data_IF_473535301026
#
_entry.id   IF_473535301026
#
_cell.length_a   1.000
_cell.length_b   1.000
_cell.length_c   1.000
_cell.angle_alpha   90.00
_cell.angle_beta   90.00
_cell.angle_gamma   90.00
#
_symmetry.space_group_name_H-M   'P 1'
#
loop_
_entity.id
_entity.type
_entity.pdbx_description
1 polymer ?
#
# COMPACT_ATOMS: atom_id res chain seq x y z
N UNK A 1 12.37 -22.15 15.56
CA UNK A 1 12.31 -21.17 15.25
C UNK A 1 11.15 -20.63 15.19
N UNK A 2 11.02 -19.50 15.54
CA UNK A 2 9.81 -18.25 15.55
C UNK A 2 10.08 -17.02 13.96
N UNK A 3 8.71 -17.42 13.63
CA UNK A 3 7.83 -16.35 13.06
C UNK A 3 6.85 -15.10 13.15
N UNK A 4 7.07 -14.27 12.58
CA UNK A 4 5.84 -13.07 12.54
C UNK A 4 5.41 -12.87 11.44
N UNK A 5 4.12 -12.82 11.87
CA UNK A 5 3.20 -12.24 10.46
C UNK A 5 2.51 -10.86 10.62
N UNK A 6 2.67 -10.15 10.30
CA UNK A 6 1.86 -8.60 10.34
C UNK A 6 0.71 -8.23 8.87
N UNK A 7 -0.53 -8.22 9.91
CA UNK A 7 -1.99 -8.05 8.48
C UNK A 7 -2.09 -6.60 8.81
N UNK A 8 -1.90 -5.43 8.11
CA UNK A 8 -2.12 -4.24 7.94
C UNK A 8 -3.38 -4.22 7.47
N UNK A 9 -4.41 -4.10 8.64
CA UNK A 9 -6.14 -4.17 7.98
C UNK A 9 -6.27 -2.61 8.20
N UNK A 10 -7.47 -2.38 7.27
CA UNK A 10 -8.02 -1.09 7.20
C UNK A 10 -8.26 -0.06 8.46
N UNK A 11 -8.78 -1.20 9.29
CA UNK A 11 -8.82 -0.52 11.15
C UNK A 11 -8.09 -0.67 12.47
N UNK A 12 -7.30 -1.66 11.73
CA UNK A 12 -5.84 -2.17 12.57
C UNK A 12 -5.22 -3.23 11.89
N UNK A 13 -4.06 -2.97 12.92
CA UNK A 13 -2.78 -3.57 12.34
C UNK A 13 -2.92 -5.34 13.33
N UNK A 14 -2.78 -6.67 12.85
CA UNK A 14 -2.93 -7.62 13.89
C UNK A 14 -1.49 -8.32 13.52
N UNK A 15 -0.76 -8.76 14.23
CA UNK A 15 0.39 -9.67 14.61
C UNK A 15 0.21 -11.16 15.44
N UNK A 16 1.08 -11.80 14.52
CA UNK A 16 0.50 -13.00 15.00
C UNK A 16 2.19 -13.66 14.99
N UNK A 17 2.37 -14.45 16.30
CA UNK A 17 4.01 -15.07 16.45
C UNK A 17 3.73 -16.76 16.34
N UNK A 18 4.52 -17.23 15.58
CA UNK A 18 4.34 -18.65 15.08
C UNK A 18 5.01 -19.45 14.99
N UNK A 19 5.48 -20.99 15.22
CA UNK A 19 6.68 -21.72 14.88
C UNK A 19 6.51 -22.45 13.93
N UNK A 20 7.54 -23.11 13.49
CA UNK A 20 7.58 -23.65 11.98
C UNK A 20 6.53 -25.17 11.64
N UNK A 21 5.80 -25.36 13.11
CA UNK A 21 4.85 -26.15 12.82
C UNK A 21 3.34 -25.78 12.79
N UNK A 22 3.50 -24.35 12.91
CA UNK A 22 2.44 -23.49 12.50
C UNK A 22 1.46 -22.91 14.10
N UNK A 23 2.09 -23.47 15.34
CA UNK A 23 1.34 -23.63 16.26
C UNK A 23 1.67 -21.88 16.81
N UNK A 24 0.68 -21.35 17.30
CA UNK A 24 0.43 -19.92 17.53
C UNK A 24 1.12 -19.90 18.91
N UNK A 25 1.76 -18.67 19.01
CA UNK A 25 2.59 -18.48 20.64
C UNK A 25 2.06 -17.16 20.97
N UNK A 26 1.62 -16.90 20.05
CA UNK A 26 0.94 -15.29 20.43
C UNK A 26 0.23 -14.49 19.42
N UNK A 27 -0.66 -13.58 19.99
CA UNK A 27 -1.05 -12.54 19.04
C UNK A 27 -1.42 -11.15 19.79
N UNK A 28 -1.40 -9.69 19.11
CA UNK A 28 -1.76 -9.01 19.10
C UNK A 28 -2.43 -7.86 18.59
N UNK A 29 -3.49 -7.57 18.08
CA UNK A 29 -3.79 -6.38 17.36
C UNK A 29 -3.98 -4.97 18.08
N UNK A 30 -3.59 -3.61 17.46
CA UNK A 30 -3.36 -2.21 17.46
C UNK A 30 -4.43 -1.48 16.08
N UNK A 31 -5.19 -1.09 16.78
CA UNK A 31 -6.87 -0.15 16.58
C UNK A 31 -5.67 1.43 16.03
N UNK A 32 -5.86 1.97 14.56
CA UNK A 32 -5.82 3.55 14.29
C UNK A 32 -6.83 3.99 13.55
N UNK A 33 -6.59 5.19 13.50
CA UNK A 33 -8.04 5.96 13.32
C UNK A 33 -7.89 5.57 11.58
N UNK A 34 -9.13 6.05 11.00
CA UNK A 34 -9.37 5.97 9.84
C UNK A 34 -10.22 7.79 9.41
N UNK A 35 -9.78 8.63 8.68
CA UNK A 35 -10.27 9.99 8.17
C UNK A 35 -10.91 9.78 6.77
N UNK A 36 -12.32 10.73 7.25
CA UNK A 36 -13.15 10.90 6.09
C UNK A 36 -13.18 12.50 5.84
N UNK A 37 -12.66 12.88 5.64
CA UNK A 37 -12.36 14.45 5.27
C UNK A 37 -13.41 14.69 4.41
N UNK A 38 -14.02 14.47 3.63
CA UNK A 38 -15.48 14.30 2.51
C UNK A 38 -16.24 13.54 2.22
N UNK A 39 -17.45 13.27 2.10
CA UNK A 39 -18.12 12.26 1.59
C UNK A 39 -17.25 11.43 0.38
N UNK A 40 -17.65 10.02 1.24
CA UNK A 40 -17.29 8.97 0.23
C UNK A 40 -15.57 9.11 0.13
N UNK A 41 -14.44 10.12 0.66
CA UNK A 41 -13.35 10.02 0.77
C UNK A 41 -12.94 9.33 1.83
N UNK A 42 -11.39 8.01 1.77
CA UNK A 42 -10.89 7.48 2.78
C UNK A 42 -9.81 7.66 2.87
N UNK A 43 -9.22 8.21 4.09
CA UNK A 43 -7.68 8.24 4.44
C UNK A 43 -7.09 8.08 5.47
N UNK A 44 -5.90 7.37 5.82
CA UNK A 44 -5.14 7.36 6.65
C UNK A 44 -3.74 8.02 6.74
N UNK A 45 -3.55 8.31 8.04
CA UNK A 45 -1.97 8.72 8.28
C UNK A 45 -1.39 7.82 8.16
N UNK A 46 0.26 6.93 7.50
CA UNK A 46 0.76 6.19 7.12
C UNK A 46 1.53 6.23 8.56
N UNK A 47 1.95 6.97 9.23
CA UNK A 47 3.01 6.86 10.85
C UNK A 47 2.11 6.41 11.49
N UNK A 48 0.69 6.09 11.54
CA UNK A 48 -0.06 5.37 12.34
C UNK A 48 -0.11 3.86 12.38
N UNK A 49 0.09 3.28 11.14
CA UNK A 49 0.11 2.49 10.90
C UNK A 49 1.63 1.70 11.14
N UNK A 50 2.93 2.50 11.03
CA UNK A 50 4.11 2.25 11.97
C UNK A 50 4.37 2.36 13.06
N UNK A 51 3.74 2.87 13.83
CA UNK A 51 3.50 3.51 15.59
C UNK A 51 3.17 2.46 15.86
N UNK A 52 1.77 1.71 15.92
CA UNK A 52 1.14 0.61 16.27
C UNK A 52 1.79 -0.46 16.08
N UNK A 53 1.76 -0.97 14.69
CA UNK A 53 2.95 -2.08 14.49
C UNK A 53 3.97 -2.44 15.72
N UNK A 54 5.34 -0.71 16.19
CA UNK A 54 6.08 -1.34 16.27
C UNK A 54 5.96 -1.83 17.96
N UNK A 55 4.22 -0.83 18.22
CA UNK A 55 3.62 -1.09 19.54
C UNK A 55 3.19 -2.30 19.76
N UNK A 56 2.75 -2.94 18.82
CA UNK A 56 2.35 -4.48 18.81
C UNK A 56 3.54 -5.25 18.63
N UNK A 57 4.54 -4.87 18.11
CA UNK A 57 5.87 -6.38 18.27
C UNK A 57 6.46 -6.01 19.47
N UNK A 58 6.70 -4.77 20.31
CA UNK A 58 7.30 -5.18 21.67
C UNK A 58 6.07 -5.57 22.24
N UNK A 59 4.79 -5.62 22.49
CA UNK A 59 4.01 -6.09 23.48
C UNK A 59 4.14 -7.75 22.82
N UNK A 60 3.69 -8.20 21.61
CA UNK A 60 3.63 -9.46 20.82
C UNK A 60 5.34 -10.38 21.52
N UNK A 61 6.61 -9.06 21.70
CA UNK A 61 8.34 -9.99 21.89
C UNK A 61 8.27 -9.48 23.27
N UNK A 62 7.28 -9.12 24.09
CA UNK A 62 7.65 -9.00 25.65
C UNK A 62 8.56 -9.57 26.47
N UNK A 63 7.90 -11.32 26.15
CA UNK A 63 8.44 -12.46 26.81
C UNK A 63 9.37 -13.29 26.17
N UNK A 64 9.54 -13.20 24.61
CA UNK A 64 10.25 -14.00 23.98
C UNK A 64 11.59 -13.69 23.61
N UNK A 65 12.49 -14.54 23.40
CA UNK A 65 13.93 -14.65 23.29
C UNK A 65 13.70 -13.90 21.73
N UNK A 66 14.08 -12.68 21.67
CA UNK A 66 14.26 -12.12 19.75
C UNK A 66 14.98 -12.90 18.97
N UNK A 67 16.01 -13.76 19.69
CA UNK A 67 17.09 -14.41 19.33
C UNK A 67 16.56 -15.59 18.01
N UNK A 68 15.40 -16.29 18.61
CA UNK A 68 14.56 -16.80 18.00
C UNK A 68 13.98 -16.70 16.64
N UNK A 69 13.20 -15.58 16.64
CA UNK A 69 12.89 -14.96 15.64
C UNK A 69 13.68 -15.04 14.42
N UNK A 70 13.12 -15.67 13.56
CA UNK A 70 13.65 -16.03 12.04
C UNK A 70 13.56 -15.14 10.94
N UNK A 71 12.33 -14.83 11.50
CA UNK A 71 12.07 -14.21 9.90
C UNK A 71 10.13 -13.09 9.99
N UNK A 72 9.94 -12.76 9.57
CA UNK A 72 8.85 -11.36 9.57
C UNK A 72 8.30 -11.16 8.06
N UNK A 73 7.00 -11.19 7.91
CA UNK A 73 6.35 -11.36 6.66
C UNK A 73 4.82 -10.53 7.01
N UNK A 74 4.71 -9.99 5.93
CA UNK A 74 3.51 -8.77 6.04
C UNK A 74 2.79 -8.98 4.89
N UNK A 75 1.30 -8.91 5.20
CA UNK A 75 0.19 -8.99 4.55
C UNK A 75 -0.91 -7.84 4.81
N UNK A 76 -1.63 -7.27 3.96
CA UNK A 76 -2.67 -5.76 4.56
C UNK A 76 -3.19 -5.30 3.33
N UNK A 77 -4.27 -4.01 3.61
CA UNK A 77 -5.08 -3.36 2.57
C UNK A 77 -3.99 -3.05 1.58
N UNK A 78 -4.89 -3.65 0.15
CA UNK A 78 -3.95 -3.51 -1.03
C UNK A 78 -4.72 -2.17 -1.62
N UNK A 79 -3.95 -1.68 -3.06
CA UNK A 79 -4.55 -0.75 -3.52
C UNK A 79 -3.97 0.45 -3.01
N UNK A 80 -3.85 0.81 -1.92
CA UNK A 80 -3.81 2.14 -1.33
C UNK A 80 -2.52 3.26 -1.67
N UNK A 81 -2.80 4.47 -1.69
CA UNK A 81 -1.76 5.32 -2.65
C UNK A 81 -0.72 5.65 -1.34
N UNK A 82 0.06 5.26 -0.76
CA UNK A 82 1.14 6.15 0.16
C UNK A 82 2.29 6.94 -1.04
N UNK A 83 2.96 8.35 -0.64
CA UNK A 83 3.35 8.82 -1.38
C UNK A 83 4.27 9.22 -0.80
N UNK A 84 5.66 9.14 -1.18
CA UNK A 84 7.14 9.77 -0.33
C UNK A 84 7.84 10.49 -1.24
N UNK A 85 8.59 11.75 -0.24
CA UNK A 85 9.28 13.04 -0.97
C UNK A 85 10.99 12.00 -1.22
N UNK A 86 11.73 12.93 -1.36
CA UNK A 86 13.15 12.33 -1.60
C UNK A 86 13.76 12.19 -0.50
N UNK A 87 13.27 12.72 0.77
CA UNK A 87 13.74 12.63 2.20
C UNK A 87 12.95 11.17 2.57
N UNK A 88 12.22 10.49 1.98
CA UNK A 88 11.63 8.89 2.07
C UNK A 88 10.09 9.84 3.01
N UNK A 89 10.40 11.37 3.40
CA UNK A 89 8.88 11.33 4.12
C UNK A 89 7.67 11.64 3.47
N UNK A 90 6.81 11.21 4.32
CA UNK A 90 5.26 10.86 3.52
C UNK A 90 4.53 12.28 3.49
N UNK A 91 4.09 12.46 2.18
CA UNK A 91 3.72 13.73 1.24
C UNK A 91 2.27 13.87 1.75
N UNK A 92 1.35 13.33 2.09
CA UNK A 92 -0.22 13.83 2.58
C UNK A 92 -0.32 12.03 3.19
N UNK A 93 -1.70 11.85 3.91
CA UNK A 93 -2.17 10.90 4.15
C UNK A 93 -2.48 10.04 2.72
N UNK A 94 -2.52 9.22 3.16
CA UNK A 94 -2.86 8.10 2.42
C UNK A 94 -4.02 7.91 1.92
N UNK A 95 -4.03 7.61 0.03
CA UNK A 95 -5.59 7.46 -0.32
C UNK A 95 -6.22 5.68 0.17
N UNK A 96 -7.16 5.59 0.49
CA UNK A 96 -7.43 3.81 0.79
C UNK A 96 -8.37 3.23 -0.59
N UNK A 97 -8.38 2.15 -0.66
CA UNK A 97 -8.69 1.31 -1.57
C UNK A 97 -10.27 1.52 -1.72
N UNK A 98 -11.04 1.66 -0.34
CA UNK A 98 -12.17 1.94 -0.32
C UNK A 98 -12.86 3.48 -0.75
N UNK A 99 -11.81 4.29 -0.69
CA UNK A 99 -11.73 5.71 -1.18
C UNK A 99 -12.64 6.05 -2.54
N UNK A 100 -13.38 6.36 -3.00
CA UNK A 100 -14.47 6.99 -4.45
C UNK A 100 -14.01 8.11 -4.92
N UNK A 101 -13.04 9.06 -4.11
CA UNK A 101 -12.83 10.43 -5.18
C UNK A 101 -12.47 10.68 -6.61
N UNK A 102 -11.97 9.60 -7.16
CA UNK A 102 -11.22 8.74 -8.78
C UNK A 102 -12.26 8.84 -9.54
N UNK A 103 -13.12 8.96 -9.58
CA UNK A 103 -14.16 8.66 -10.74
C UNK A 103 -13.94 9.54 -11.91
N UNK A 104 -13.82 10.22 -11.69
CA UNK A 104 -13.01 11.02 -13.05
C UNK A 104 -11.57 10.21 -13.54
N UNK A 105 -10.94 10.02 -13.17
CA UNK A 105 -10.15 9.24 -13.72
C UNK A 105 -9.75 8.36 -13.81
N UNK A 106 -10.94 7.32 -13.61
CA UNK A 106 -11.66 5.72 -14.03
C UNK A 106 -12.10 6.29 -15.38
N UNK A 107 -12.68 7.20 -15.38
CA UNK A 107 -13.83 7.28 -16.65
C UNK A 107 -12.41 7.59 -17.62
N UNK A 108 -11.77 8.59 -17.34
CA UNK A 108 -10.85 9.00 -18.86
C UNK A 108 -9.55 7.65 -19.02
N UNK A 109 -9.66 6.58 -17.66
CA UNK A 109 -8.93 5.56 -18.28
C UNK A 109 -9.42 4.68 -19.22
N UNK A 110 -10.71 4.58 -18.50
CA UNK A 110 -11.59 3.78 -19.08
C UNK A 110 -12.16 3.78 -20.45
N UNK A 111 -12.53 4.65 -21.12
CA UNK A 111 -12.77 5.30 -21.69
C UNK A 111 -12.29 6.10 -22.98
N UNK A 112 -11.25 7.09 -22.48
CA UNK A 112 -10.64 7.85 -23.05
C UNK A 112 -9.31 7.16 -23.69
N UNK A 113 -8.46 6.16 -22.57
CA UNK A 113 -7.36 5.33 -23.29
C UNK A 113 -7.94 3.85 -23.40
N UNK A 114 -8.72 3.67 -23.01
CA UNK A 114 -10.09 2.57 -23.42
C UNK A 114 -9.83 1.37 -22.63
N UNK A 115 -10.81 0.40 -22.60
CA UNK A 115 -10.54 -0.91 -21.50
C UNK A 115 -9.60 -1.90 -22.24
N UNK A 116 -9.53 -1.95 -23.56
CA UNK A 116 -8.77 -2.74 -24.34
C UNK A 116 -7.18 -2.29 -24.24
N UNK A 117 -6.92 -1.31 -24.43
CA UNK A 117 -5.73 -1.06 -23.99
C UNK A 117 -5.12 -0.83 -22.67
N UNK A 118 -5.55 -0.89 -21.71
CA UNK A 118 -5.31 -0.76 -20.20
C UNK A 118 -5.47 -2.45 -20.02
N UNK A 119 -6.02 -3.40 -20.55
CA UNK A 119 -6.04 -4.79 -20.39
C UNK A 119 -4.78 -5.02 -21.29
N UNK A 120 -4.32 -4.44 -21.85
CA UNK A 120 -3.43 -5.04 -23.45
C UNK A 120 -2.03 -5.02 -22.42
N UNK A 121 -2.08 -3.46 -21.23
CA UNK A 121 -1.01 -3.14 -20.77
C UNK A 121 -0.81 -3.61 -19.06
N UNK A 122 -1.82 -3.67 -18.80
CA UNK A 122 -1.90 -4.71 -17.39
C UNK A 122 -2.74 -5.85 -16.64
N UNK A 123 -2.87 -6.00 -18.07
CA UNK A 123 -4.73 -7.38 -17.71
C UNK A 123 -5.57 -6.92 -17.04
N UNK A 124 -5.47 -5.87 -16.74
CA UNK A 124 -6.85 -5.22 -15.58
C UNK A 124 -7.10 -3.67 -16.84
N UNK A 125 -8.48 -3.56 -15.81
CA UNK A 125 -9.30 -2.00 -16.12
C UNK A 125 -9.18 -0.97 -15.35
N UNK A 126 -9.61 0.22 -15.09
CA UNK A 126 -9.71 0.96 -14.10
C UNK A 126 -10.33 1.13 -13.13
N UNK A 127 -10.72 0.66 -11.68
CA UNK A 127 -11.15 0.97 -10.79
C UNK A 127 -10.92 2.07 -9.72
N UNK A 128 -11.86 2.77 -8.63
CA UNK A 128 -11.96 3.39 -8.05
C UNK A 128 -10.93 3.04 -6.90
N UNK A 129 -11.09 2.20 -6.48
CA UNK A 129 -10.17 1.47 -5.35
C UNK A 129 -8.48 1.42 -6.02
N UNK A 130 -8.09 1.34 -7.41
CA UNK A 130 -6.99 1.13 -7.57
C UNK A 130 -5.89 2.25 -7.44
N UNK A 131 -4.41 2.05 -7.50
CA UNK A 131 -3.82 2.81 -7.35
C UNK A 131 -3.30 3.83 -8.43
N UNK A 132 -3.22 3.50 -9.77
CA UNK A 132 -3.27 4.92 -10.79
C UNK A 132 -4.14 5.86 -10.54
N UNK A 133 -5.59 5.56 -10.48
CA UNK A 133 -6.67 6.50 -10.55
C UNK A 133 -6.19 7.93 -9.46
N UNK A 134 -5.89 7.09 -8.02
CA UNK A 134 -5.28 7.85 -7.14
C UNK A 134 -4.23 9.21 -7.63
N UNK A 135 -2.96 8.19 -8.47
CA UNK A 135 -1.85 9.39 -8.65
C UNK A 135 -2.30 10.16 -10.03
N UNK A 136 -3.06 9.74 -10.41
CA UNK A 136 -3.97 11.12 -11.46
C UNK A 136 -4.36 11.75 -10.52
N UNK A 137 -5.29 11.79 -9.85
CA UNK A 137 -6.40 12.39 -9.32
C UNK A 137 -5.23 13.43 -8.24
N UNK A 138 -3.99 12.66 -7.97
CA UNK A 138 -3.20 13.91 -7.19
C UNK A 138 -2.60 14.51 -7.68
N UNK A 139 -2.17 13.94 -9.22
CA UNK A 139 -1.45 15.01 -10.41
C UNK A 139 -2.72 16.25 -11.08
N UNK A 140 -4.26 16.17 -10.70
CA UNK A 140 -4.62 16.97 -11.09
C UNK A 140 -5.21 18.22 -10.05
N UNK A 141 -4.97 17.44 -8.90
CA UNK A 141 -5.78 18.70 -7.50
C UNK A 141 -5.05 18.82 -6.81
N UNK A 142 -3.58 18.02 -6.19
CA UNK A 142 -2.64 18.64 -5.67
C UNK A 142 -1.21 18.53 -6.46
N UNK A 143 -1.37 19.67 -7.26
CA UNK A 143 -0.07 19.38 -8.32
C UNK A 143 1.48 19.21 -7.19
N UNK A 144 0.98 20.47 -6.99
CA UNK A 144 2.58 20.88 -6.29
C UNK A 144 2.84 19.44 -5.20
N UNK A 145 2.06 18.71 -4.57
CA UNK A 145 2.33 17.29 -4.11
C UNK A 145 2.73 16.02 -4.39
N UNK A 146 2.17 16.68 -6.34
CA UNK A 146 2.36 15.52 -7.12
C UNK A 146 4.28 15.59 -7.29
N UNK A 147 5.03 16.83 -7.88
CA UNK A 147 5.84 17.65 -8.20
C UNK A 147 7.09 16.68 -6.83
N UNK A 148 6.94 16.63 -5.58
CA UNK A 148 7.63 16.19 -4.91
C UNK A 148 7.80 14.64 -5.08
N UNK A 149 6.92 13.65 -5.64
CA UNK A 149 6.84 12.61 -5.67
C UNK A 149 8.07 11.77 -6.14
N UNK A 150 8.68 10.88 -5.24
CA UNK A 150 10.00 10.48 -5.47
C UNK A 150 9.66 8.60 -5.56
N UNK A 151 8.67 8.22 -4.83
CA UNK A 151 8.48 6.76 -4.21
C UNK A 151 6.63 6.89 -4.61
N UNK A 152 6.44 5.49 -4.74
CA UNK A 152 5.13 5.39 -4.59
C UNK A 152 4.68 4.05 -3.55
N UNK A 153 3.78 3.51 -2.79
CA UNK A 153 3.51 2.22 -2.24
C UNK A 153 2.58 2.14 -2.01
N UNK A 154 2.24 0.88 -1.81
CA UNK A 154 0.76 0.52 -0.94
C UNK A 154 0.90 0.39 0.18
N UNK A 155 0.36 0.46 1.28
CA UNK A 155 0.07 1.06 2.49
C UNK A 155 1.03 -0.18 3.40
N UNK A 156 0.87 -1.92 2.76
CA UNK A 156 1.93 -2.86 3.48
C UNK A 156 3.00 -2.85 3.05
N UNK A 157 3.18 -2.16 1.74
CA UNK A 157 4.67 -2.20 1.16
C UNK A 157 5.46 -0.94 2.06
N UNK A 158 4.49 0.25 2.61
CA UNK A 158 5.30 1.18 3.44
C UNK A 158 6.02 1.07 4.86
N UNK A 159 5.05 0.05 5.60
CA UNK A 159 5.25 -0.80 6.72
C UNK A 159 5.87 -1.65 6.49
N UNK A 160 6.18 -2.60 5.75
CA UNK A 160 7.50 -3.02 5.30
C UNK A 160 8.56 -2.42 4.90
N UNK A 161 8.89 -1.25 4.00
CA UNK A 161 9.94 -0.65 4.10
C UNK A 161 10.60 -0.14 5.14
N UNK A 162 9.29 0.92 6.04
CA UNK A 162 9.97 1.46 7.32
C UNK A 162 10.28 0.08 8.46
N UNK A 163 10.40 -0.88 8.33
CA UNK A 163 10.79 -1.97 9.21
C UNK A 163 12.19 -2.69 8.54
N UNK A 164 12.02 -2.87 7.04
CA UNK A 164 13.43 -3.41 6.72
C UNK A 164 14.41 -2.63 5.92
N UNK A 165 13.93 -1.67 5.49
CA UNK A 165 14.50 -0.69 4.79
C UNK A 165 15.03 -1.23 3.07
N UNK A 166 13.89 -1.47 2.70
CA UNK A 166 13.91 -2.35 1.80
C UNK A 166 12.93 -1.57 0.51
N UNK A 167 12.74 -1.03 -0.15
CA UNK A 167 12.25 -0.65 -1.27
C UNK A 167 11.45 -1.56 -2.14
N UNK A 168 10.26 -2.58 -2.24
CA UNK A 168 9.47 -3.78 -2.44
C UNK A 168 8.26 -3.41 -2.49
N UNK A 169 7.97 -4.43 -3.37
CA UNK A 169 6.32 -4.93 -3.42
C UNK A 169 6.60 -6.14 -4.27
N UNK A 170 4.91 -7.02 -4.11
CA UNK A 170 5.05 -8.19 -4.84
C UNK A 170 4.02 -8.31 -6.40
N UNK A 171 3.87 -9.05 -7.06
CA UNK A 171 3.55 -9.51 -8.13
C UNK A 171 1.83 -9.15 -7.93
N UNK A 172 1.66 -9.82 -6.52
CA UNK A 172 0.21 -10.18 -6.70
C UNK A 172 -0.44 -8.31 -6.45
N UNK A 173 0.17 -8.01 -5.33
CA UNK A 173 -0.95 -6.37 -5.12
C UNK A 173 -0.20 -5.26 -6.22
N UNK A 174 0.92 -5.68 -6.46
CA UNK A 174 1.38 -4.74 -7.94
C UNK A 174 0.40 -4.71 -9.28
N UNK A 175 -0.25 -5.94 -9.41
CA UNK A 175 -1.30 -6.07 -10.44
C UNK A 175 -2.24 -5.26 -10.02
N UNK A 176 -2.75 -5.16 -8.95
CA UNK A 176 -4.00 -4.43 -8.56
C UNK A 176 -3.67 -2.69 -8.47
N UNK A 177 -2.42 -2.28 -8.74
CA UNK A 177 -1.88 -0.97 -9.04
C UNK A 177 -2.27 -0.50 -10.01
N UNK A 178 -2.54 -0.90 -11.72
CA UNK A 178 -2.63 -0.86 -12.70
C UNK A 178 -1.75 -0.45 -13.35
N UNK A 179 -0.46 -0.42 -12.65
CA UNK A 179 0.60 0.15 -13.14
C UNK A 179 1.65 -1.27 -13.63
N UNK A 180 1.32 -2.49 -13.33
CA UNK A 180 2.44 -3.62 -13.42
C UNK A 180 1.39 -4.07 -14.52
N UNK A 181 2.65 -4.57 -15.84
CA UNK A 181 2.64 -5.65 -17.10
C UNK A 181 3.07 -6.90 -15.88
N UNK A 182 1.89 -7.43 -15.89
CA UNK A 182 0.99 -8.67 -15.19
C UNK A 182 1.71 -9.62 -16.15
N UNK A 183 2.09 -9.44 -17.54
CA UNK A 183 2.26 -10.93 -18.32
C UNK A 183 4.42 -11.13 -18.24
N UNK A 184 4.58 -10.02 -18.55
CA UNK A 184 5.91 -9.43 -18.24
C UNK A 184 6.36 -9.41 -17.40
N UNK A 185 6.05 -8.97 -15.97
CA UNK A 185 6.12 -8.83 -14.36
C UNK A 185 6.83 -7.82 -14.58
N UNK A 186 6.57 -7.09 -15.20
CA UNK A 186 7.86 -5.10 -14.97
C UNK A 186 6.61 -4.55 -14.85
N UNK A 187 6.95 -2.80 -14.26
CA UNK A 187 6.51 -1.97 -14.48
C UNK A 187 5.54 -1.45 -16.06
N UNK A 188 4.43 -1.50 -16.17
CA UNK A 188 4.89 -0.74 -17.87
C UNK A 188 4.79 0.71 -18.09
N UNK A 189 5.36 0.72 -18.55
CA UNK A 189 6.09 2.02 -19.53
C UNK A 189 5.02 2.85 -19.86
N UNK A 190 4.38 2.43 -20.58
CA UNK A 190 2.92 2.98 -21.46
C UNK A 190 1.86 3.30 -19.78
N UNK A 191 1.80 2.72 -18.97
CA UNK A 191 0.83 3.48 -17.96
C UNK A 191 1.62 4.34 -16.79
N UNK A 192 3.02 4.10 -16.57
CA UNK A 192 3.77 4.96 -15.57
C UNK A 192 3.62 6.36 -16.79
N UNK A 193 3.79 6.58 -18.07
CA UNK A 193 3.46 7.45 -18.82
C UNK A 193 2.22 8.07 -19.08
N UNK A 194 1.10 7.24 -18.51
CA UNK A 194 0.18 7.68 -19.01
C UNK A 194 -0.61 8.61 -17.20
N UNK A 195 0.22 8.08 -16.39
CA UNK A 195 -0.09 8.58 -15.08
C UNK A 195 1.45 9.97 -14.87
N UNK A 196 2.37 10.15 -15.18
CA UNK A 196 3.48 11.13 -15.56
C UNK A 196 4.18 11.02 -14.92
N UNK A 197 4.45 9.83 -14.29
CA UNK A 197 5.44 8.56 -13.49
C UNK A 197 6.62 8.69 -14.01
N UNK A 198 7.82 8.71 -13.62
CA UNK A 198 9.41 7.81 -14.34
C UNK A 198 10.08 7.51 -13.74
#
# INVERSE_FOLDING_TARGET
>A
MLYIGVDLGTSSVKLVLMDETGKIHGTTSREYKLYFPQPGWSEQNPADWYNEAIAGLKDLLKDVDKSEVAGISFGGQMHGLVILDENDEVIRPAILWNDGRTQKQVDYLNNEIGKETLSKYTANIAFAGFTAPKILWVKENEPENFKKIKKIMLPKDYLAYKLSGTFCTDYSDASGMLLLDVKNRKWSKEMCDICGIT
#
